data_IF_033380720061
#
_entry.id   IF_033380720061
#
_cell.length_a   1.000
_cell.length_b   1.000
_cell.length_c   1.000
_cell.angle_alpha   90.00
_cell.angle_beta   90.00
_cell.angle_gamma   90.00
#
_symmetry.space_group_name_H-M   'P 1'
#
loop_
_entity.id
_entity.type
_entity.pdbx_description
1 polymer ?
#
# COMPACT_ATOMS: atom_id res chain seq x y z
N UNK A 1 44.61 -22.72 38.58
CA UNK A 1 44.97 -22.17 37.34
C UNK A 1 43.70 -21.81 36.54
N UNK A 2 43.99 -20.88 36.18
CA UNK A 2 42.73 -20.18 35.51
C UNK A 2 41.81 -20.48 33.80
N UNK A 3 41.07 -21.05 33.84
CA UNK A 3 40.27 -21.89 32.91
C UNK A 3 40.05 -20.53 31.79
N UNK A 4 41.13 -20.46 30.50
CA UNK A 4 40.77 -19.85 29.58
C UNK A 4 39.48 -20.45 28.27
N UNK A 5 38.03 -19.38 29.01
CA UNK A 5 37.53 -19.87 27.63
C UNK A 5 37.13 -18.37 26.45
N UNK A 6 37.88 -18.77 25.65
CA UNK A 6 38.03 -18.93 24.42
C UNK A 6 36.63 -18.42 23.46
N UNK A 7 35.55 -17.97 23.66
CA UNK A 7 34.48 -18.00 22.98
C UNK A 7 34.59 -16.95 21.57
N UNK A 8 34.85 -17.59 20.52
CA UNK A 8 34.62 -16.93 19.40
C UNK A 8 33.36 -15.85 19.01
N UNK A 9 33.58 -14.79 18.09
CA UNK A 9 32.49 -14.43 17.01
C UNK A 9 31.47 -13.00 17.78
N UNK A 10 32.22 -12.04 17.76
CA UNK A 10 31.03 -10.66 17.39
C UNK A 10 32.25 -10.97 15.85
N UNK A 11 30.95 -11.17 15.23
CA UNK A 11 31.04 -10.80 14.07
C UNK A 11 29.94 -9.75 13.70
N UNK A 12 30.29 -8.59 13.75
CA UNK A 12 29.85 -7.60 13.33
C UNK A 12 29.99 -7.77 11.58
N UNK A 13 28.21 -7.71 11.28
CA UNK A 13 28.08 -8.26 9.66
C UNK A 13 28.00 -6.77 9.33
N UNK A 14 29.29 -6.35 8.35
CA UNK A 14 29.27 -5.95 7.47
C UNK A 14 28.04 -5.05 6.83
N UNK A 15 28.38 -3.63 6.97
CA UNK A 15 27.86 -2.03 6.52
C UNK A 15 28.52 -2.34 5.69
N UNK A 16 27.51 -2.85 4.58
CA UNK A 16 27.57 -2.90 3.18
C UNK A 16 27.12 -1.61 2.63
N UNK A 17 28.25 -0.78 2.15
CA UNK A 17 28.03 0.71 1.64
C UNK A 17 27.09 0.75 1.11
N UNK A 18 25.75 1.24 1.65
CA UNK A 18 24.30 2.17 1.09
C UNK A 18 25.32 3.35 0.28
N UNK A 19 24.42 3.53 -0.81
CA UNK A 19 24.41 4.98 -1.10
C UNK A 19 23.84 6.09 -0.18
N UNK A 20 24.64 7.05 -0.07
CA UNK A 20 23.91 8.21 0.88
C UNK A 20 22.39 8.94 0.21
N UNK A 21 21.69 8.22 -0.17
CA UNK A 21 20.55 8.90 -0.40
C UNK A 21 18.98 8.10 0.06
N UNK A 22 19.11 7.13 0.96
CA UNK A 22 18.13 6.00 1.27
C UNK A 22 17.24 6.48 2.94
N UNK A 23 16.35 7.40 2.44
CA UNK A 23 15.11 7.86 3.67
C UNK A 23 15.49 6.18 4.46
N UNK A 24 15.60 6.72 6.12
CA UNK A 24 15.16 6.21 7.26
C UNK A 24 14.02 6.37 7.49
N UNK A 25 12.63 5.25 7.11
CA UNK A 25 11.57 5.08 7.46
C UNK A 25 11.29 4.95 9.40
N UNK A 26 10.91 5.85 10.13
CA UNK A 26 10.79 5.83 11.26
C UNK A 26 9.91 4.04 11.91
N UNK A 27 10.01 3.46 12.72
CA UNK A 27 8.87 2.76 13.27
C UNK A 27 7.63 2.87 13.62
N UNK A 28 6.40 2.45 13.08
CA UNK A 28 5.37 2.87 13.72
C UNK A 28 4.87 4.41 12.85
N UNK A 29 5.33 4.88 11.79
CA UNK A 29 4.88 6.24 10.71
C UNK A 29 5.05 5.76 9.48
N UNK A 30 4.25 6.56 9.08
CA UNK A 30 3.87 6.60 7.75
C UNK A 30 4.28 8.03 7.22
N UNK A 31 4.74 7.87 5.95
CA UNK A 31 5.33 9.53 5.20
C UNK A 31 4.19 9.94 4.29
N UNK A 32 4.18 11.44 4.99
CA UNK A 32 3.06 12.25 4.62
C UNK A 32 3.78 13.11 3.06
N UNK A 33 3.55 12.70 2.04
CA UNK A 33 3.74 12.72 0.75
C UNK A 33 3.26 14.17 0.30
N UNK A 34 3.94 14.70 -1.08
CA UNK A 34 3.32 15.93 -1.46
C UNK A 34 2.18 15.77 -1.95
N UNK A 35 1.28 16.34 -2.49
CA UNK A 35 -0.33 16.49 -3.29
C UNK A 35 -0.09 15.81 -3.96
N UNK A 36 0.82 15.68 -5.28
CA UNK A 36 0.77 14.93 -6.36
C UNK A 36 1.70 13.72 -6.51
N UNK A 37 2.05 13.10 -5.38
CA UNK A 37 2.66 12.15 -5.48
C UNK A 37 1.72 11.19 -4.23
N UNK A 38 0.77 11.97 -3.60
CA UNK A 38 -0.38 11.12 -2.43
C UNK A 38 -1.64 11.42 -3.64
N UNK A 39 -1.52 12.17 -4.53
CA UNK A 39 -2.21 11.18 -5.80
C UNK A 39 -2.34 10.20 -6.97
N UNK A 40 -0.84 10.07 -6.65
CA UNK A 40 -0.26 9.10 -7.67
C UNK A 40 -0.73 7.84 -6.96
N UNK A 41 0.23 7.73 -5.89
CA UNK A 41 -0.03 6.58 -4.90
C UNK A 41 -1.49 6.33 -4.59
N UNK A 42 -2.70 6.98 -4.19
CA UNK A 42 -3.94 7.04 -4.17
C UNK A 42 -4.38 6.06 -5.61
N UNK A 43 -4.19 6.88 -6.70
CA UNK A 43 -4.40 5.87 -7.99
C UNK A 43 -4.09 4.92 -8.35
N UNK A 44 -3.00 4.21 -8.02
CA UNK A 44 -2.07 2.84 -8.00
C UNK A 44 -2.82 1.82 -7.14
N UNK A 45 -3.15 2.25 -6.09
CA UNK A 45 -3.79 2.10 -4.69
C UNK A 45 -5.66 1.77 -5.30
N UNK A 46 -5.75 2.50 -5.99
CA UNK A 46 -7.47 1.67 -6.63
C UNK A 46 -7.07 1.36 -7.51
N UNK A 47 -6.26 1.21 -8.57
CA UNK A 47 -6.25 0.43 -10.02
C UNK A 47 -5.92 -1.13 -9.57
N UNK A 48 -5.01 -1.08 -8.89
CA UNK A 48 -4.36 -2.33 -8.29
C UNK A 48 -5.92 -2.75 -7.92
N UNK A 49 -6.56 -2.53 -7.14
CA UNK A 49 -7.62 -3.09 -6.18
C UNK A 49 -8.60 -3.25 -7.22
N UNK A 50 -9.13 -2.36 -8.24
CA UNK A 50 -9.80 -2.88 -9.38
C UNK A 50 -9.08 -4.12 -10.39
N UNK A 51 -8.10 -3.86 -10.62
CA UNK A 51 -7.53 -5.18 -11.38
C UNK A 51 -7.54 -6.58 -10.63
N UNK A 52 -7.38 -6.78 -9.41
CA UNK A 52 -7.95 -7.94 -9.12
C UNK A 52 -9.44 -8.18 -8.74
N UNK A 53 -10.57 -7.44 -9.23
CA UNK A 53 -12.08 -7.63 -8.76
C UNK A 53 -12.36 -7.58 -10.67
N UNK A 54 -11.64 -7.44 -11.72
CA UNK A 54 -12.08 -7.62 -13.04
C UNK A 54 -13.12 -8.39 -13.21
N UNK A 55 -13.17 -10.07 -13.35
CA UNK A 55 -14.63 -10.90 -13.26
C UNK A 55 -15.58 -9.84 -12.75
N UNK A 56 -15.84 -9.53 -11.70
CA UNK A 56 -16.63 -8.79 -10.59
C UNK A 56 -17.09 -7.08 -11.69
N UNK A 57 -15.91 -6.37 -12.13
CA UNK A 57 -15.84 -5.36 -12.95
C UNK A 57 -16.66 -5.68 -14.27
N UNK A 58 -16.21 -6.79 -15.13
CA UNK A 58 -17.41 -6.66 -15.79
C UNK A 58 -18.48 -7.19 -15.74
N UNK A 59 -18.70 -8.23 -15.01
CA UNK A 59 -20.08 -8.50 -14.43
C UNK A 59 -21.06 -7.20 -14.25
N UNK A 60 -20.41 -6.23 -13.39
CA UNK A 60 -21.00 -5.19 -13.08
C UNK A 60 -21.37 -4.43 -14.39
N UNK A 61 -20.40 -4.02 -15.29
CA UNK A 61 -20.13 -3.32 -16.88
C UNK A 61 -21.04 -3.91 -17.65
N UNK A 62 -21.45 -5.26 -17.54
CA UNK A 62 -22.62 -5.93 -18.55
C UNK A 62 -23.73 -5.86 -17.80
N UNK A 63 -23.87 -5.53 -16.77
CA UNK A 63 -25.24 -4.91 -16.15
C UNK A 63 -25.60 -3.51 -16.57
N UNK A 64 -24.55 -2.92 -16.47
CA UNK A 64 -24.94 -1.39 -16.70
C UNK A 64 -25.16 -0.63 -18.16
N UNK A 65 -24.41 -1.57 -19.31
CA UNK A 65 -24.70 -1.79 -20.19
C UNK A 65 -26.31 -2.21 -20.85
N UNK A 66 -26.76 -2.94 -20.45
CA UNK A 66 -27.78 -3.48 -20.54
C UNK A 66 -28.99 -3.15 -19.62
N UNK A 67 -29.22 -2.75 -18.66
CA UNK A 67 -29.80 -1.70 -18.08
C UNK A 67 -30.04 0.10 -18.24
N UNK A 68 -28.79 0.54 -18.43
CA UNK A 68 -28.62 2.05 -18.83
C UNK A 68 -29.07 2.54 -17.94
N UNK A 69 -29.82 3.33 -18.05
CA UNK A 69 -30.23 4.79 -16.50
C UNK A 69 -30.99 3.68 -15.29
N UNK A 70 -30.99 2.48 -15.40
CA UNK A 70 -31.84 1.66 -14.35
C UNK A 70 -30.70 0.57 -13.70
N UNK A 71 -29.19 1.01 -13.92
CA UNK A 71 -28.34 0.47 -13.09
C UNK A 71 -28.64 0.23 -11.70
N UNK A 72 -28.90 1.93 -11.07
CA UNK A 72 -28.89 1.95 -9.59
C UNK A 72 -30.08 1.45 -8.87
N UNK A 73 -30.69 0.29 -9.56
CA UNK A 73 -31.98 -0.41 -9.21
C UNK A 73 -31.57 -1.29 -9.34
N UNK A 74 -31.22 -1.98 -11.17
CA UNK A 74 -31.66 -3.52 -11.25
C UNK A 74 -30.07 -4.10 -11.42
N UNK A 75 -28.79 -3.42 -11.06
CA UNK A 75 -27.43 -3.53 -10.79
C UNK A 75 -27.09 -4.46 -9.85
N UNK A 76 -28.08 -3.84 -8.39
CA UNK A 76 -27.43 -3.32 -7.23
C UNK A 76 -26.97 -4.96 -6.85
N UNK A 77 -27.41 -6.13 -7.46
CA UNK A 77 -26.66 -7.45 -6.93
C UNK A 77 -25.01 -7.33 -7.67
N UNK A 78 -24.74 -7.07 -8.79
CA UNK A 78 -23.38 -7.17 -9.12
C UNK A 78 -22.58 -6.26 -8.74
N UNK A 79 -23.12 -4.96 -8.73
CA UNK A 79 -22.61 -3.75 -7.55
C UNK A 79 -21.97 -4.06 -6.12
N UNK A 80 -22.90 -4.66 -5.54
CA UNK A 80 -22.42 -5.36 -4.38
C UNK A 80 -21.39 -6.61 -4.09
N UNK A 81 -21.41 -7.79 -5.29
CA UNK A 81 -20.37 -8.56 -5.36
C UNK A 81 -18.81 -7.58 -6.18
N UNK A 82 -19.13 -6.58 -6.58
CA UNK A 82 -18.04 -6.00 -7.27
C UNK A 82 -17.37 -4.69 -5.73
N UNK A 83 -18.22 -4.47 -5.43
CA UNK A 83 -17.88 -3.77 -3.57
C UNK A 83 -17.05 -4.84 -2.92
N UNK A 84 -17.83 -5.84 -2.45
CA UNK A 84 -17.18 -6.95 -1.90
C UNK A 84 -15.78 -7.34 -1.95
N UNK A 85 -15.70 -7.26 -3.67
CA UNK A 85 -14.21 -7.55 -4.24
C UNK A 85 -13.35 -6.54 -3.64
N UNK A 86 -13.53 -5.28 -3.62
CA UNK A 86 -12.61 -3.69 -3.76
C UNK A 86 -12.63 -3.67 -2.33
N UNK A 87 -13.16 -3.87 -1.06
CA UNK A 87 -13.31 -3.74 0.09
C UNK A 87 -11.87 -4.71 0.29
N UNK A 88 -11.27 -5.97 -0.20
CA UNK A 88 -10.56 -6.94 0.20
C UNK A 88 -9.01 -6.51 -0.35
N UNK A 89 -9.12 -5.64 -1.39
CA UNK A 89 -7.76 -5.13 -1.93
C UNK A 89 -7.69 -3.52 -1.63
N UNK A 90 -8.98 -3.00 -1.40
CA UNK A 90 -8.68 -2.06 -0.58
C UNK A 90 -8.42 -1.44 0.72
N UNK A 91 -7.30 -2.14 1.11
CA UNK A 91 -7.09 -2.05 2.43
C UNK A 91 -6.16 -1.02 3.09
N UNK A 92 -6.11 -0.31 4.08
CA UNK A 92 -5.55 0.93 4.80
C UNK A 92 -3.77 1.01 4.93
N UNK A 93 -3.78 -0.95 4.68
CA UNK A 93 -2.92 -1.57 5.06
C UNK A 93 -1.72 -1.54 3.62
N UNK A 94 -2.52 -1.86 2.69
CA UNK A 94 -2.16 -1.78 1.23
C UNK A 94 -1.71 -0.37 0.95
N UNK A 95 -2.38 0.29 0.93
CA UNK A 95 -1.75 2.05 1.35
C UNK A 95 -0.96 2.18 1.50
N UNK A 96 -0.94 2.18 2.75
CA UNK A 96 0.84 2.50 3.62
C UNK A 96 2.01 2.07 2.57
N UNK A 97 1.51 0.18 2.57
CA UNK A 97 2.72 -0.29 1.65
C UNK A 97 2.98 0.77 0.92
N UNK A 98 1.86 0.94 -0.15
CA UNK A 98 2.69 1.79 -1.15
C UNK A 98 2.94 3.17 -0.94
N UNK A 99 2.93 3.72 -0.01
CA UNK A 99 3.28 5.46 0.40
C UNK A 99 4.89 5.07 0.65
N UNK A 100 4.87 3.74 1.90
CA UNK A 100 6.39 3.68 2.40
C UNK A 100 7.30 3.10 0.81
N UNK A 101 6.56 2.64 -0.11
CA UNK A 101 7.28 2.02 -1.04
C UNK A 101 8.15 3.22 -2.00
N UNK A 102 6.75 3.79 -2.34
CA UNK A 102 6.91 5.12 -2.58
C UNK A 102 8.04 6.11 -1.96
N UNK A 103 7.95 6.57 -0.76
CA UNK A 103 9.28 7.22 -0.14
C UNK A 103 10.46 6.79 -0.36
N UNK A 104 10.51 5.52 -0.01
CA UNK A 104 11.91 4.48 -0.77
C UNK A 104 12.61 5.16 -1.47
N UNK A 105 11.26 5.45 -2.81
CA UNK A 105 11.86 5.50 -4.02
C UNK A 105 12.08 7.15 -4.59
N UNK A 106 11.32 7.53 -3.45
CA UNK A 106 11.39 9.10 -4.03
C UNK A 106 11.34 10.04 -2.91
N UNK A 107 12.20 9.96 -2.40
CA UNK A 107 12.57 10.56 -0.57
C UNK A 107 12.22 12.20 -0.36
N UNK A 108 12.45 12.82 -2.10
CA UNK A 108 12.25 14.21 -2.24
C UNK A 108 10.86 14.65 -2.18
N UNK A 109 10.03 13.82 -2.24
CA UNK A 109 8.56 14.01 -2.63
C UNK A 109 8.25 13.49 -0.84
N UNK A 110 8.64 13.27 0.00
CA UNK A 110 8.03 13.17 1.25
C UNK A 110 8.47 14.48 2.09
N UNK A 111 7.22 14.79 2.82
CA UNK A 111 7.12 15.94 3.73
C UNK A 111 7.40 16.25 5.14
N UNK A 112 6.99 14.60 5.23
CA UNK A 112 6.96 14.81 6.85
C UNK A 112 6.64 13.25 6.97
N UNK A 113 5.98 13.26 8.33
CA UNK A 113 5.93 11.60 9.24
C UNK A 113 4.95 11.95 9.76
N UNK A 114 3.65 10.68 9.87
CA UNK A 114 2.83 11.13 10.46
C UNK A 114 2.16 9.39 11.15
N UNK A 115 2.07 9.28 12.74
CA UNK A 115 2.02 8.38 13.33
C UNK A 115 0.95 7.00 12.59
N UNK A 116 1.00 5.91 12.24
CA UNK A 116 -0.43 5.03 11.75
C UNK A 116 -1.18 4.94 13.11
N UNK A 117 -2.69 5.71 12.03
CA UNK A 117 -3.84 5.62 12.76
C UNK A 117 -4.16 4.30 12.88
N UNK A 118 -5.19 3.90 14.12
CA UNK A 118 -5.78 2.81 14.70
C UNK A 118 -6.82 3.28 13.58
N UNK A 119 -7.50 1.71 13.16
CA UNK A 119 -8.70 1.83 12.24
C UNK A 119 -9.38 1.59 13.48
N UNK A 120 -9.94 2.85 13.52
CA UNK A 120 -11.69 2.98 14.81
C UNK A 120 -12.81 2.35 13.95
#
# INVERSE_FOLDING_TARGET
MVGNMDASHESSDSGADAPAHSIQIPEGMVPVLRARAREHVRKEWIDTAWMQCDPETKAFYECSKREGLMVVFKCRGEKNVLNDCLKQFSTEENHIALKIAWARAHPEEVMGWEPRQPRL
#
